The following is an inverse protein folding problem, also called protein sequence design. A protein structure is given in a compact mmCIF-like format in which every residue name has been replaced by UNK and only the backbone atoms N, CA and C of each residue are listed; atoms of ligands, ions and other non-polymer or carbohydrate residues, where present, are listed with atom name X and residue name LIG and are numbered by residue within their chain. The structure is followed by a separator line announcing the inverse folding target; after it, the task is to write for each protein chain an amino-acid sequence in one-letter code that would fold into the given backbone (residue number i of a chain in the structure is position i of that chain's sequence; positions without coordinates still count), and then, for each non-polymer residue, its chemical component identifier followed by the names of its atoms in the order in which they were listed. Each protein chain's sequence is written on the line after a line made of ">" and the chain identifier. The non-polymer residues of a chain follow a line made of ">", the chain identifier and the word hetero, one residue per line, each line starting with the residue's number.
data_IF_503530590984
#
_entry.id   IF_503530590984
#
_cell.length_a   1.000
_cell.length_b   1.000
_cell.length_c   1.000
_cell.angle_alpha   90.00
_cell.angle_beta   90.00
_cell.angle_gamma   90.00
#
_symmetry.space_group_name_H-M   'P 1'
#
loop_
_entity.id
_entity.type
_entity.pdbx_description
1 polymer ?
#
# COMPACT_ATOMS: atom_id res chain seq x y z
N UNK A 1 -19.69 1.36 -65.33
CA UNK A 1 -20.56 2.03 -64.05
C UNK A 1 -20.85 0.81 -62.61
N UNK A 2 -21.28 -0.24 -63.13
CA UNK A 2 -21.55 -1.33 -62.31
C UNK A 2 -20.21 -1.82 -61.98
N UNK A 3 -18.80 -1.71 -62.40
CA UNK A 3 -17.46 -1.91 -62.17
C UNK A 3 -16.98 -1.23 -61.36
N UNK A 4 -17.01 -0.24 -61.19
CA UNK A 4 -16.36 0.70 -60.76
C UNK A 4 -17.22 0.65 -59.15
N UNK A 5 -18.32 0.54 -58.69
CA UNK A 5 -18.81 0.20 -57.59
C UNK A 5 -18.25 -1.09 -56.59
N UNK A 6 -18.33 -2.03 -57.37
CA UNK A 6 -17.66 -3.32 -56.79
C UNK A 6 -16.29 -3.07 -56.72
N UNK A 7 -15.25 -2.28 -57.14
CA UNK A 7 -14.16 -1.77 -56.98
C UNK A 7 -14.02 -1.13 -55.76
N UNK A 8 -14.85 -0.18 -55.48
CA UNK A 8 -14.86 0.97 -54.64
C UNK A 8 -15.71 0.06 -53.18
N UNK A 9 -16.63 -0.86 -53.51
CA UNK A 9 -17.17 -1.68 -51.75
C UNK A 9 -15.92 -2.71 -51.71
N UNK A 10 -15.14 -2.97 -52.64
CA UNK A 10 -13.95 -4.14 -52.38
C UNK A 10 -12.89 -3.14 -51.71
N UNK A 11 -12.57 -2.35 -52.16
CA UNK A 11 -11.94 -1.36 -51.72
C UNK A 11 -11.86 -0.67 -49.93
N UNK A 12 -13.36 -0.35 -49.85
CA UNK A 12 -14.20 0.09 -48.77
C UNK A 12 -13.70 -1.34 -47.55
N UNK A 13 -13.59 -2.66 -48.08
CA UNK A 13 -13.99 -3.68 -47.02
C UNK A 13 -12.53 -4.23 -46.68
N UNK A 14 -11.42 -3.90 -47.88
CA UNK A 14 -9.94 -4.34 -47.45
C UNK A 14 -9.74 -3.07 -46.40
N UNK A 15 -10.05 -1.71 -46.22
CA UNK A 15 -9.96 -0.67 -45.66
C UNK A 15 -10.79 -1.28 -44.17
N UNK A 16 -11.79 -2.17 -44.37
CA UNK A 16 -12.43 -2.28 -42.89
C UNK A 16 -11.64 -3.37 -42.03
N UNK A 17 -11.02 -4.11 -43.24
CA UNK A 17 -10.11 -5.16 -42.50
C UNK A 17 -9.17 -5.05 -42.16
N UNK A 18 -8.29 -4.03 -42.53
CA UNK A 18 -6.82 -3.79 -42.07
C UNK A 18 -7.44 -2.70 -40.76
N UNK A 19 -8.67 -1.99 -40.60
CA UNK A 19 -9.17 -1.22 -39.46
C UNK A 19 -9.55 -1.63 -38.20
N UNK A 20 -9.69 -3.22 -38.41
CA UNK A 20 -9.79 -3.95 -37.31
C UNK A 20 -7.99 -4.62 -37.15
N UNK A 21 -7.37 -3.68 -37.22
CA UNK A 21 -6.25 -3.74 -36.43
C UNK A 21 -7.31 -4.57 -35.09
N UNK A 22 -6.24 -5.52 -34.78
CA UNK A 22 -6.32 -6.32 -33.85
C UNK A 22 -6.89 -5.48 -32.14
N UNK A 23 -7.48 -5.10 -31.86
CA UNK A 23 -8.45 -4.84 -30.42
C UNK A 23 -9.04 -5.96 -29.85
N UNK A 24 -8.66 -6.99 -30.42
CA UNK A 24 -8.56 -8.44 -29.16
C UNK A 24 -7.78 -8.01 -28.38
N UNK A 25 -8.63 -7.53 -27.32
CA UNK A 25 -7.97 -7.01 -26.11
C UNK A 25 -6.58 -8.05 -25.90
N UNK A 26 -5.33 -7.29 -26.63
CA UNK A 26 -3.94 -8.15 -25.91
C UNK A 26 -4.04 -7.74 -24.28
N UNK A 27 -4.33 -8.61 -23.47
CA UNK A 27 -4.03 -9.04 -21.74
C UNK A 27 -2.77 -8.74 -22.26
N UNK A 28 -2.54 -7.65 -21.24
CA UNK A 28 -1.08 -7.34 -21.06
C UNK A 28 -0.33 -8.21 -20.28
N UNK A 29 0.48 -9.36 -20.53
CA UNK A 29 0.66 -10.79 -19.44
C UNK A 29 2.02 -10.06 -19.21
N UNK A 30 1.72 -9.78 -18.16
CA UNK A 30 2.62 -8.91 -17.18
C UNK A 30 3.37 -10.67 -17.16
N UNK A 31 5.38 -10.48 -17.69
CA UNK A 31 5.75 -11.67 -17.76
C UNK A 31 6.47 -11.70 -16.32
N UNK A 32 5.81 -12.87 -15.86
CA UNK A 32 6.08 -13.35 -14.22
C UNK A 32 7.28 -13.87 -14.27
N UNK A 33 8.41 -12.43 -13.91
CA UNK A 33 9.76 -12.79 -14.05
C UNK A 33 10.27 -12.20 -12.24
N UNK A 34 9.41 -12.16 -11.34
CA UNK A 34 9.93 -11.62 -9.86
C UNK A 34 10.91 -12.97 -9.82
N UNK A 35 11.98 -13.07 -9.95
CA UNK A 35 13.38 -13.92 -9.12
C UNK A 35 13.16 -13.94 -7.95
N UNK A 36 13.25 -14.68 -7.31
CA UNK A 36 13.99 -14.65 -5.78
C UNK A 36 15.00 -13.85 -4.65
N UNK A 37 15.11 -13.47 -5.50
CA UNK A 37 16.32 -11.84 -5.30
C UNK A 37 15.68 -10.49 -5.60
N UNK A 38 15.00 -10.78 -6.50
CA UNK A 38 13.85 -9.23 -6.98
C UNK A 38 13.12 -9.22 -5.86
N UNK A 39 12.50 -10.79 -5.46
CA UNK A 39 10.95 -10.16 -4.69
C UNK A 39 11.98 -9.89 -3.19
N UNK A 40 12.84 -10.53 -2.63
CA UNK A 40 13.34 -10.42 -1.56
C UNK A 40 13.73 -9.05 -1.14
N UNK A 41 14.23 -8.31 -2.61
CA UNK A 41 14.95 -6.78 -1.77
C UNK A 41 13.41 -6.03 -2.20
N UNK A 42 12.35 -6.37 -2.77
CA UNK A 42 10.88 -5.39 -2.82
C UNK A 42 10.24 -5.66 -1.51
N UNK A 43 10.73 -6.88 -0.58
CA UNK A 43 10.21 -6.92 0.58
C UNK A 43 10.95 -6.10 1.81
N UNK A 44 12.20 -5.92 1.38
CA UNK A 44 12.94 -5.25 2.26
C UNK A 44 12.78 -3.99 2.30
N UNK A 45 12.48 -3.33 0.55
CA UNK A 45 12.53 -1.84 0.59
C UNK A 45 11.01 -1.94 1.23
N UNK A 46 10.29 -2.30 1.36
CA UNK A 46 8.97 -1.66 1.91
C UNK A 46 8.81 -2.37 3.10
N UNK A 47 9.49 -2.63 3.89
CA UNK A 47 9.77 -3.46 5.40
C UNK A 47 10.46 -2.25 5.92
N UNK A 48 11.35 -2.07 5.30
CA UNK A 48 12.14 -0.98 6.08
C UNK A 48 11.96 0.52 5.37
N UNK A 49 10.72 1.27 6.33
CA UNK A 49 10.44 2.78 6.53
C UNK A 49 11.12 3.52 7.53
N UNK A 50 10.59 4.63 7.44
CA UNK A 50 11.01 5.78 8.65
C UNK A 50 10.61 5.77 10.31
N UNK A 51 10.01 4.52 10.43
CA UNK A 51 9.69 4.27 11.45
C UNK A 51 10.87 4.04 12.55
N UNK A 52 12.01 3.46 11.99
CA UNK A 52 13.34 2.80 12.71
C UNK A 52 13.86 4.38 13.67
N UNK A 53 13.81 5.74 12.68
CA UNK A 53 13.62 6.94 13.62
C UNK A 53 13.18 6.55 14.58
N UNK A 54 11.55 7.22 14.94
CA UNK A 54 11.27 6.97 16.25
C UNK A 54 10.68 5.89 17.07
N UNK A 55 10.74 5.20 16.44
CA UNK A 55 10.35 3.51 17.57
C UNK A 55 11.04 3.33 18.86
N UNK A 56 12.34 3.34 18.16
CA UNK A 56 13.72 3.21 19.12
C UNK A 56 13.64 4.29 20.52
N UNK A 57 13.20 5.27 20.38
CA UNK A 57 12.90 6.26 21.01
C UNK A 57 11.92 6.44 22.54
N UNK A 58 10.98 5.71 21.82
CA UNK A 58 9.45 5.48 22.06
C UNK A 58 9.46 4.38 23.02
N UNK A 59 10.21 3.11 22.30
CA UNK A 59 10.32 1.74 23.01
C UNK A 59 11.16 1.62 24.72
N UNK A 60 12.76 2.62 24.43
CA UNK A 60 13.05 3.12 25.37
C UNK A 60 12.44 3.92 26.57
N UNK A 61 11.96 4.85 25.62
CA UNK A 61 11.12 5.78 27.41
C UNK A 61 10.09 4.62 28.23
N UNK A 62 9.16 3.84 27.18
CA UNK A 62 8.73 3.32 27.77
C UNK A 62 8.73 1.92 28.64
N UNK A 63 10.23 1.58 28.28
CA UNK A 63 10.92 0.46 29.00
C UNK A 63 11.64 0.24 30.26
N UNK A 64 12.20 1.91 30.18
CA UNK A 64 13.05 2.26 31.17
C UNK A 64 14.51 1.29 31.04
N UNK A 65 14.85 0.29 30.14
CA UNK A 65 15.92 -0.31 30.28
C UNK A 65 16.78 -0.46 28.60
N UNK A 66 17.79 -0.90 28.35
CA UNK A 66 18.42 -1.21 27.47
C UNK A 66 18.01 -2.11 26.96
N UNK A 67 18.13 -3.10 27.63
CA UNK A 67 17.91 -4.49 27.52
C UNK A 67 16.77 -5.20 27.84
N UNK A 68 15.92 -4.44 28.12
CA UNK A 68 14.09 -4.44 27.74
C UNK A 68 13.86 -4.20 26.36
N UNK A 69 14.45 -2.74 26.22
CA UNK A 69 14.16 -2.36 24.60
C UNK A 69 14.39 -2.97 23.53
N UNK A 70 15.76 -4.36 23.98
CA UNK A 70 15.93 -5.21 22.80
C UNK A 70 15.46 -6.13 23.01
N UNK A 71 14.81 -6.65 24.08
CA UNK A 71 13.92 -8.16 24.05
C UNK A 71 12.38 -7.93 23.47
N UNK A 72 12.10 -6.34 23.85
CA UNK A 72 11.34 -6.60 23.28
C UNK A 72 11.02 -6.25 21.44
N UNK A 73 12.07 -5.54 20.79
CA UNK A 73 12.50 -5.74 19.61
C UNK A 73 12.15 -7.04 19.02
N UNK A 74 12.99 -7.74 19.77
CA UNK A 74 13.53 -9.09 19.14
C UNK A 74 12.05 -9.92 19.33
N UNK A 75 11.23 -10.13 20.09
CA UNK A 75 9.65 -10.37 20.42
C UNK A 75 8.91 -9.82 19.23
N UNK A 76 8.51 -8.75 19.01
CA UNK A 76 7.98 -8.00 18.17
C UNK A 76 8.42 -8.30 16.57
N UNK A 77 9.86 -9.01 16.13
CA UNK A 77 10.64 -9.60 15.03
C UNK A 77 9.72 -10.75 15.19
N UNK A 78 10.05 -11.63 15.99
CA UNK A 78 9.12 -13.09 15.98
C UNK A 78 7.63 -13.12 15.76
N UNK A 79 7.47 -12.05 16.57
CA UNK A 79 5.18 -12.07 16.32
C UNK A 79 5.56 -11.62 14.62
N UNK A 80 5.92 -10.72 14.19
CA UNK A 80 6.00 -10.20 12.45
C UNK A 80 6.22 -11.38 11.57
N UNK A 81 7.17 -11.99 12.00
CA UNK A 81 7.51 -13.43 11.07
C UNK A 81 6.52 -14.30 11.10
N UNK A 82 5.78 -14.95 12.19
CA UNK A 82 4.77 -15.71 12.23
C UNK A 82 3.71 -15.30 11.50
N UNK A 83 3.44 -13.75 11.43
CA UNK A 83 2.37 -13.06 10.68
C UNK A 83 2.72 -13.61 9.48
N UNK A 84 3.75 -13.00 8.97
CA UNK A 84 4.13 -13.61 7.43
C UNK A 84 4.30 -14.42 6.55
N UNK A 85 4.34 -15.49 7.49
CA UNK A 85 4.47 -16.99 7.32
C UNK A 85 3.10 -17.24 7.38
N UNK A 86 2.20 -17.05 8.28
CA UNK A 86 0.44 -17.11 7.78
C UNK A 86 -0.07 -16.37 6.73
N UNK A 87 0.73 -15.75 6.50
CA UNK A 87 -0.20 -14.62 4.94
C UNK A 87 0.37 -15.35 3.66
N UNK A 88 1.44 -15.44 4.01
CA UNK A 88 2.48 -16.72 2.50
C UNK A 88 1.34 -17.77 2.59
N UNK A 89 1.20 -18.70 3.34
CA UNK A 89 0.09 -19.92 3.45
C UNK A 89 -1.57 -19.43 2.87
N UNK A 90 -1.53 -17.92 3.66
CA UNK A 90 -3.43 -17.49 2.94
C UNK A 90 -3.01 -17.36 1.10
N UNK A 91 -1.95 -16.84 0.86
CA UNK A 91 -1.52 -16.02 -0.26
C UNK A 91 -1.23 -17.12 -1.69
N UNK A 92 -1.05 -18.32 -1.16
CA UNK A 92 -0.67 -19.31 -1.76
C UNK A 92 -1.94 -20.47 -2.10
N UNK A 93 -2.72 -20.47 -0.83
CA UNK A 93 -4.02 -21.06 -1.01
C UNK A 93 -5.13 -20.26 -1.71
N UNK A 94 -5.26 -18.81 -1.37
CA UNK A 94 -5.93 -17.80 -2.34
C UNK A 94 -5.42 -16.81 -3.51
N UNK A 95 -5.59 -17.50 -4.77
CA UNK A 95 -5.25 -17.19 -5.87
C UNK A 95 -5.74 -16.21 -6.52
N UNK A 96 -6.11 -15.21 -5.95
CA UNK A 96 -7.27 -14.06 -6.30
C UNK A 96 -6.54 -12.72 -5.86
N UNK A 97 -6.37 -11.76 -6.75
CA UNK A 97 -6.09 -10.41 -6.94
C UNK A 97 -6.95 -9.37 -5.43
N UNK A 98 -6.36 -8.78 -4.72
CA UNK A 98 -6.64 -7.86 -3.44
C UNK A 98 -5.97 -8.15 -1.81
N UNK A 99 -5.43 -9.23 -1.66
CA UNK A 99 -4.79 -9.31 -0.75
C UNK A 99 -5.63 -9.75 0.34
N UNK A 100 -5.95 -8.69 1.25
CA UNK A 100 -6.19 -9.30 2.66
C UNK A 100 -7.88 -9.26 1.91
N UNK A 101 -9.03 -8.50 1.40
CA UNK A 101 -10.12 -8.22 1.02
C UNK A 101 -10.23 -9.88 0.49
N UNK A 102 -9.61 -10.05 -0.48
CA UNK A 102 -10.06 -11.18 -1.22
C UNK A 102 -9.97 -12.40 -0.24
N UNK A 103 -9.14 -12.85 0.60
CA UNK A 103 -8.83 -13.49 1.89
C UNK A 103 -10.25 -13.76 2.36
N UNK A 104 -10.65 -12.60 3.02
CA UNK A 104 -11.91 -12.13 3.63
C UNK A 104 -12.87 -12.39 2.70
N UNK A 105 -12.96 -12.51 1.70
CA UNK A 105 -14.38 -12.89 0.44
C UNK A 105 -14.33 -14.34 0.58
N UNK A 106 -13.23 -14.90 0.50
CA UNK A 106 -13.04 -16.08 0.46
C UNK A 106 -13.72 -17.29 1.52
N UNK A 107 -13.10 -16.67 2.58
CA UNK A 107 -13.27 -17.06 4.20
C UNK A 107 -15.06 -16.90 4.32
N UNK A 108 -15.78 -16.01 4.10
CA UNK A 108 -16.76 -15.27 4.71
C UNK A 108 -18.13 -15.08 3.60
N UNK A 109 -17.63 -15.27 2.50
CA UNK A 109 -18.51 -14.97 1.07
C UNK A 109 -19.57 -16.31 0.83
N UNK A 110 -18.76 -17.48 1.55
CA UNK A 110 -19.65 -18.49 1.30
C UNK A 110 -20.83 -19.26 2.26
N UNK A 111 -20.62 -18.58 3.59
CA UNK A 111 -21.23 -18.72 4.97
C UNK A 111 -22.54 -18.27 4.77
N UNK A 112 -22.86 -17.00 4.49
CA UNK A 112 -24.20 -16.81 3.64
C UNK A 112 -24.08 -15.86 2.73
N UNK A 113 -25.57 -15.49 1.62
CA UNK A 113 -25.27 -15.22 0.77
C UNK A 113 -25.68 -13.63 0.92
N UNK A 114 -26.41 -13.25 1.55
CA UNK A 114 -26.72 -11.57 1.99
C UNK A 114 -25.71 -11.38 2.77
N UNK A 115 -24.89 -11.28 3.85
CA UNK A 115 -24.55 -11.29 4.85
C UNK A 115 -22.55 -11.87 4.73
N UNK A 116 -22.45 -12.95 3.88
CA UNK A 116 -20.59 -13.67 3.77
C UNK A 116 -19.63 -12.41 3.43
N UNK A 117 -20.34 -10.96 1.96
CA UNK A 117 -19.65 -10.46 2.07
C UNK A 117 -19.25 -8.87 2.77
N UNK A 118 -20.18 -9.07 3.52
CA UNK A 118 -20.20 -7.85 3.93
C UNK A 118 -19.17 -7.46 5.58
N UNK A 119 -18.01 -8.57 5.75
CA UNK A 119 -16.82 -8.35 6.65
C UNK A 119 -15.99 -7.92 5.74
N UNK A 120 -16.03 -8.36 4.55
CA UNK A 120 -14.64 -7.64 3.71
C UNK A 120 -15.18 -6.27 3.32
N UNK A 121 -16.01 -6.09 3.51
CA UNK A 121 -15.75 -4.78 3.04
C UNK A 121 -16.07 -4.14 3.89
N UNK A 122 -16.41 -4.24 5.27
CA UNK A 122 -16.05 -3.22 6.28
C UNK A 122 -14.67 -3.01 6.81
N UNK A 123 -13.53 -4.17 6.31
CA UNK A 123 -12.09 -4.42 6.02
C UNK A 123 -11.70 -3.68 5.11
N UNK A 124 -11.96 -3.75 3.81
CA UNK A 124 -11.49 -2.36 2.60
C UNK A 124 -12.09 -1.20 3.03
N UNK A 125 -13.38 -0.81 3.98
CA UNK A 125 -13.63 0.48 4.77
C UNK A 125 -12.87 1.11 5.69
N UNK A 126 -12.50 0.58 6.73
CA UNK A 126 -11.83 0.80 7.59
C UNK A 126 -10.04 0.76 7.02
N UNK A 127 -9.89 0.15 6.15
CA UNK A 127 -8.71 -0.01 5.79
C UNK A 127 -8.28 1.89 4.84
N UNK A 128 -9.63 1.42 4.29
CA UNK A 128 -8.77 3.05 3.55
C UNK A 128 -9.33 3.79 4.34
N UNK A 129 -10.32 4.23 5.39
CA UNK A 129 -11.10 5.48 5.52
C UNK A 129 -9.91 5.67 6.98
N UNK A 130 -9.46 4.63 7.75
CA UNK A 130 -8.71 4.91 9.24
C UNK A 130 -7.64 4.61 8.73
N UNK A 131 -7.13 3.27 8.19
CA UNK A 131 -5.83 2.98 8.31
C UNK A 131 -5.24 3.98 7.17
N UNK A 132 -5.17 3.73 6.06
CA UNK A 132 -4.18 4.67 4.99
C UNK A 132 -4.34 6.09 5.53
N UNK A 133 -4.90 7.14 6.33
CA UNK A 133 -4.82 8.26 6.51
C UNK A 133 -3.95 8.73 7.30
N UNK A 134 -4.15 7.35 8.66
CA UNK A 134 -3.14 7.35 9.75
C UNK A 134 -1.66 7.24 9.06
N UNK A 135 -1.42 6.14 8.53
CA UNK A 135 -0.19 5.27 7.97
C UNK A 135 0.46 7.41 7.36
N UNK A 136 0.03 8.29 6.75
CA UNK A 136 0.23 9.12 5.90
C UNK A 136 0.43 10.28 7.07
N UNK A 137 -0.85 10.55 7.98
CA UNK A 137 -0.89 11.29 9.04
C UNK A 137 0.56 11.26 9.73
N UNK A 138 0.68 9.50 10.24
CA UNK A 138 2.32 9.77 11.14
C UNK A 138 3.88 9.86 10.38
N UNK A 139 4.07 9.83 8.98
CA UNK A 139 4.60 9.90 8.27
C UNK A 139 5.22 11.53 8.34
N UNK A 140 3.80 12.00 7.65
CA UNK A 140 4.02 13.60 7.87
C UNK A 140 4.12 14.41 9.28
N UNK A 141 3.65 14.11 10.26
CA UNK A 141 4.14 14.31 11.43
C UNK A 141 5.23 13.82 11.99
N UNK A 142 6.19 13.02 11.26
CA UNK A 142 7.87 12.07 11.96
C UNK A 142 8.43 13.64 11.05
N UNK A 143 8.48 13.80 9.52
CA UNK A 143 8.91 14.45 8.96
C UNK A 143 8.71 15.95 9.01
N UNK A 144 7.92 16.56 9.84
CA UNK A 144 7.76 17.45 9.88
C UNK A 144 8.63 18.20 11.80
N UNK A 145 9.10 17.24 12.41
CA UNK A 145 9.32 16.84 13.52
C UNK A 145 11.09 16.72 13.59
N UNK A 146 11.07 16.11 12.45
CA UNK A 146 12.99 15.97 12.02
C UNK A 146 13.30 17.35 10.98
N UNK A 147 12.33 17.72 10.56
CA UNK A 147 12.62 19.04 9.75
C UNK A 147 12.68 20.73 9.93
N UNK A 148 12.12 20.47 10.94
CA UNK A 148 12.00 21.61 12.16
C UNK A 148 13.09 21.73 12.88
N UNK A 149 13.72 20.20 13.66
CA UNK A 149 14.27 20.12 14.73
C UNK A 149 15.64 21.18 14.43
N UNK A 150 16.34 20.96 13.49
CA UNK A 150 17.65 22.14 13.58
C UNK A 150 16.93 23.27 13.90
N UNK A 151 16.32 23.59 13.33
CA UNK A 151 15.28 25.65 13.49
C UNK A 151 14.87 26.02 14.52
N UNK A 152 14.26 24.83 15.22
CA UNK A 152 13.61 24.93 16.91
C UNK A 152 14.95 24.58 17.90
N UNK A 153 16.26 24.22 17.26
CA UNK A 153 17.25 24.29 18.64
C UNK A 153 17.46 25.04 19.78
N UNK A 154 17.08 26.67 19.43
CA UNK A 154 17.60 27.84 20.40
C UNK A 154 16.17 28.29 20.92
N UNK A 155 14.91 27.67 20.68
CA UNK A 155 13.59 28.25 20.96
C UNK A 155 12.81 27.72 22.28
N UNK A 156 12.62 28.58 22.93
CA UNK A 156 11.54 27.85 23.96
C UNK A 156 10.89 26.39 23.74
N UNK A 157 10.63 25.78 24.60
CA UNK A 157 9.88 24.31 24.33
C UNK A 157 8.22 24.74 24.15
N UNK A 158 7.61 25.91 24.44
CA UNK A 158 6.60 25.59 24.46
C UNK A 158 6.14 26.33 22.85
N UNK A 159 7.12 27.32 22.24
CA UNK A 159 7.07 27.37 20.57
C UNK A 159 7.96 26.25 19.62
N UNK A 160 8.44 25.30 20.43
CA UNK A 160 8.75 24.30 19.75
C UNK A 160 7.84 23.21 19.25
N UNK A 161 7.05 23.02 20.36
CA UNK A 161 5.71 21.95 20.15
C UNK A 161 4.81 22.72 19.08
N UNK A 162 4.48 23.96 19.04
CA UNK A 162 3.51 25.12 18.55
C UNK A 162 3.98 24.92 17.09
N UNK A 163 5.32 25.24 16.76
CA UNK A 163 5.71 25.29 15.58
C UNK A 163 5.81 23.93 14.33
N UNK A 164 6.24 22.58 15.34
CA UNK A 164 5.97 21.40 14.90
C UNK A 164 4.46 20.88 14.56
N UNK A 165 3.78 21.52 15.22
CA UNK A 165 2.71 21.09 15.65
C UNK A 165 1.41 22.14 14.45
N UNK A 166 1.90 23.22 14.18
CA UNK A 166 1.49 23.93 12.36
C UNK A 166 2.18 23.85 11.58
N UNK A 167 3.37 22.64 11.60
CA UNK A 167 4.15 21.98 10.07
C UNK A 167 3.31 21.27 10.03
N UNK A 168 3.36 20.15 10.96
CA UNK A 168 2.05 18.99 10.55
C UNK A 168 0.90 19.17 10.13
N UNK A 169 0.42 20.23 10.85
CA UNK A 169 -1.02 20.87 10.13
C UNK A 169 -0.73 21.13 8.33
N UNK A 170 0.21 22.51 8.50
CA UNK A 170 -0.16 22.64 7.18
C UNK A 170 0.65 21.70 5.71
N UNK A 171 1.07 20.69 6.08
CA UNK A 171 1.74 19.48 5.43
C UNK A 171 0.72 18.83 4.85
N UNK A 172 -0.50 18.84 6.03
CA UNK A 172 -1.64 17.50 5.97
C UNK A 172 -2.33 17.85 5.04
N UNK A 173 -2.95 19.78 5.53
CA UNK A 173 -3.50 20.49 4.29
C UNK A 173 -2.98 20.86 2.97
N UNK A 174 -1.50 20.41 2.70
CA UNK A 174 -1.36 20.41 1.53
C UNK A 174 -1.20 19.17 0.16
N UNK A 175 -1.62 18.37 1.32
CA UNK A 175 -1.43 16.87 0.67
C UNK A 175 -3.02 16.23 0.59
N UNK A 176 -4.13 17.12 1.35
CA UNK A 176 -5.89 16.57 1.35
C UNK A 176 -6.30 17.76 -0.17
N UNK A 177 -5.53 18.12 -0.82
CA UNK A 177 -5.70 19.73 -1.62
C UNK A 177 -5.54 19.04 -3.30
#
# INVERSE_FOLDING_TARGET
>A
MASEELEAIEKNKKFKDNETMDVTGSTVKLRRELGLFSAVNLILGVMIGSGIFVSPASALENSGSVALCLIIWTVSGIISLLGALSFAELGTVVGKSGAEYSYFQEAFGKIHKFWGPLPSFICAWIYVVILRPAEVAIIVMTFAEYAFQPFTTDLQPDYKSTAIKLGSLAALCKLFK
#
